data_IF_138077521527
#
_entry.id   IF_138077521527
#
_cell.length_a   1.000
_cell.length_b   1.000
_cell.length_c   1.000
_cell.angle_alpha   90.00
_cell.angle_beta   90.00
_cell.angle_gamma   90.00
#
_symmetry.space_group_name_H-M   'P 1'
#
loop_
_entity.id
_entity.type
_entity.pdbx_description
1 polymer ?
#
# COMPACT_ATOMS: atom_id res chain seq x y z
N UNK A 1 -27.75 3.72 40.77
CA UNK A 1 -26.31 4.48 40.55
C UNK A 1 -26.45 4.47 39.09
N UNK A 2 -26.62 5.78 38.40
CA UNK A 2 -27.01 5.80 37.46
C UNK A 2 -25.29 6.37 36.10
N UNK A 3 -25.53 5.36 35.19
CA UNK A 3 -24.20 5.92 33.94
C UNK A 3 -24.85 6.79 33.31
N UNK A 4 -24.56 8.41 33.34
CA UNK A 4 -25.00 8.86 32.63
C UNK A 4 -24.20 8.76 31.05
N UNK A 5 -25.02 8.84 30.27
CA UNK A 5 -24.66 8.75 28.64
C UNK A 5 -23.42 10.25 28.17
N UNK A 6 -22.18 9.61 28.01
CA UNK A 6 -21.51 10.43 27.00
C UNK A 6 -21.87 10.52 26.01
N UNK A 7 -22.81 11.31 25.37
CA UNK A 7 -23.16 10.80 23.92
C UNK A 7 -22.02 12.49 23.39
N UNK A 8 -21.73 11.76 22.57
CA UNK A 8 -21.03 13.73 21.16
C UNK A 8 -19.70 14.00 21.85
N UNK A 9 -19.18 13.71 21.27
CA UNK A 9 -18.07 14.34 20.44
C UNK A 9 -17.00 13.19 19.79
N UNK A 10 -17.70 13.25 17.87
CA UNK A 10 -17.02 12.25 16.93
C UNK A 10 -15.82 13.32 16.79
N UNK A 11 -14.58 12.82 16.84
CA UNK A 11 -13.36 14.06 16.18
C UNK A 11 -13.71 14.70 15.21
N UNK A 12 -14.37 15.99 15.72
CA UNK A 12 -14.27 17.22 14.45
C UNK A 12 -12.66 17.28 14.28
N UNK A 13 -12.18 17.59 13.06
CA UNK A 13 -11.11 17.68 12.66
C UNK A 13 -10.85 19.37 12.55
N UNK A 14 -10.78 19.49 14.07
CA UNK A 14 -10.85 21.90 14.14
C UNK A 14 -9.55 22.05 13.17
N UNK A 15 -10.13 22.79 11.99
CA UNK A 15 -9.68 23.77 11.28
C UNK A 15 -9.58 25.13 12.05
N UNK A 16 -8.27 24.96 12.30
CA UNK A 16 -7.82 26.32 12.62
C UNK A 16 -7.64 27.57 11.39
N UNK A 17 -8.15 28.39 11.33
CA UNK A 17 -7.69 29.54 10.49
C UNK A 17 -6.79 30.60 11.19
N UNK A 18 -5.90 30.67 9.86
CA UNK A 18 -4.99 32.01 10.34
C UNK A 18 -4.91 32.50 8.89
N UNK A 19 -5.27 33.69 9.27
CA UNK A 19 -5.31 34.99 8.01
C UNK A 19 -3.70 35.04 7.48
N UNK A 20 -3.31 35.08 6.40
CA UNK A 20 -2.20 35.50 5.90
C UNK A 20 -2.12 35.87 3.89
N UNK A 21 -2.18 37.39 3.99
CA UNK A 21 -2.05 37.48 2.13
C UNK A 21 -0.80 37.35 2.19
N UNK A 22 -0.94 36.37 0.85
CA UNK A 22 0.41 35.59 0.52
C UNK A 22 0.32 35.55 -1.08
N UNK A 23 0.77 36.21 -1.93
CA UNK A 23 1.03 35.31 -3.34
C UNK A 23 1.11 34.83 -3.75
N UNK A 24 0.49 34.04 -4.77
CA UNK A 24 0.22 32.56 -5.47
C UNK A 24 2.15 32.29 -6.13
N UNK A 25 2.51 32.15 -5.49
CA UNK A 25 4.00 31.10 -5.33
C UNK A 25 3.78 30.03 -6.19
N UNK A 26 3.93 29.57 -7.54
CA UNK A 26 4.02 28.22 -8.30
C UNK A 26 4.75 26.80 -6.61
N UNK A 27 3.72 26.66 -6.36
CA UNK A 27 4.62 25.91 -5.40
C UNK A 27 4.89 24.21 -5.67
N UNK A 28 5.81 23.96 -5.34
CA UNK A 28 6.27 22.78 -5.48
C UNK A 28 4.95 21.49 -5.12
N UNK A 29 4.82 20.59 -5.40
CA UNK A 29 3.94 19.67 -4.91
C UNK A 29 4.03 19.60 -3.24
N UNK A 30 3.12 19.53 -2.27
CA UNK A 30 3.71 18.97 -1.13
C UNK A 30 3.94 17.99 -0.82
N UNK A 31 5.35 18.06 -0.74
CA UNK A 31 6.15 17.09 -0.87
C UNK A 31 5.58 15.50 0.09
N UNK A 32 5.05 15.33 0.58
CA UNK A 32 4.40 13.84 1.15
C UNK A 32 3.47 13.04 -0.56
N UNK A 33 3.15 13.93 -1.00
CA UNK A 33 2.52 13.95 -2.11
C UNK A 33 3.08 13.52 -3.53
N UNK A 34 4.47 14.36 -3.77
CA UNK A 34 5.34 13.55 -4.50
C UNK A 34 5.78 12.14 -3.86
N UNK A 35 6.06 11.75 -3.32
CA UNK A 35 5.95 10.03 -2.70
C UNK A 35 5.22 9.84 -3.12
N UNK A 36 3.40 9.73 -2.99
CA UNK A 36 2.54 8.73 -3.64
C UNK A 36 2.80 9.31 -5.04
N UNK A 37 2.49 10.09 -5.37
CA UNK A 37 2.22 10.21 -7.19
C UNK A 37 3.70 9.24 -7.83
N UNK A 38 4.79 9.66 -7.30
CA UNK A 38 6.48 8.85 -7.49
C UNK A 38 5.81 7.24 -7.49
N UNK A 39 5.80 6.70 -5.94
CA UNK A 39 5.19 5.82 -6.06
C UNK A 39 4.22 4.88 -6.88
N UNK A 40 2.86 5.71 -7.13
CA UNK A 40 2.26 5.17 -8.08
C UNK A 40 2.88 5.13 -9.64
N UNK A 41 3.57 5.71 -9.74
CA UNK A 41 4.53 6.05 -10.92
C UNK A 41 5.19 4.85 -11.28
N UNK A 42 5.88 4.31 -10.29
CA UNK A 42 6.53 2.76 -10.02
C UNK A 42 6.07 2.11 -9.64
N UNK A 43 4.50 1.72 -9.63
CA UNK A 43 3.76 0.54 -9.45
C UNK A 43 3.04 0.55 -11.45
N UNK A 44 3.05 1.52 -12.04
CA UNK A 44 2.90 1.66 -13.37
C UNK A 44 3.85 0.50 -14.05
N UNK A 45 5.21 1.11 -14.04
CA UNK A 45 6.29 0.61 -14.38
C UNK A 45 6.58 -0.74 -14.39
N UNK A 46 6.72 -1.42 -12.77
CA UNK A 46 6.50 -2.78 -12.50
C UNK A 46 5.25 -3.55 -12.83
N UNK A 47 4.43 -2.76 -13.26
CA UNK A 47 2.97 -3.90 -14.17
C UNK A 47 3.36 -3.81 -15.47
N UNK A 48 4.07 -3.06 -16.08
CA UNK A 48 4.49 -3.06 -17.67
C UNK A 48 6.05 -4.36 -17.10
N UNK A 49 6.76 -4.22 -16.29
CA UNK A 49 8.15 -5.31 -16.08
C UNK A 49 6.59 -6.82 -15.74
N UNK A 50 5.98 -6.27 -14.73
CA UNK A 50 5.24 -7.80 -15.01
C UNK A 50 4.72 -8.72 -15.79
N UNK A 51 3.94 -7.49 -16.53
CA UNK A 51 3.17 -8.00 -17.52
C UNK A 51 4.31 -8.72 -18.82
N UNK A 52 5.51 -7.91 -19.14
CA UNK A 52 6.55 -8.78 -19.69
C UNK A 52 7.31 -10.48 -19.31
N UNK A 53 7.10 -10.65 -17.93
CA UNK A 53 7.59 -11.72 -17.52
C UNK A 53 6.51 -12.33 -17.67
N UNK A 54 5.03 -11.61 -17.01
CA UNK A 54 3.94 -13.38 -17.75
C UNK A 54 3.89 -13.61 -19.48
N UNK A 55 4.20 -12.59 -20.16
CA UNK A 55 4.13 -13.13 -21.47
C UNK A 55 5.39 -14.35 -21.91
N UNK A 56 6.45 -13.59 -21.31
CA UNK A 56 7.30 -14.57 -21.55
C UNK A 56 7.23 -15.85 -21.06
N UNK A 57 6.41 -16.09 -19.88
CA UNK A 57 6.12 -17.45 -19.30
C UNK A 57 5.43 -18.21 -19.63
N UNK A 58 4.07 -17.20 -20.38
CA UNK A 58 3.43 -17.93 -21.40
C UNK A 58 3.44 -18.48 -22.34
N UNK A 59 4.41 -17.87 -23.26
CA UNK A 59 5.24 -18.15 -24.70
C UNK A 59 6.44 -19.15 -24.20
N UNK A 60 6.56 -19.72 -23.37
CA UNK A 60 7.38 -20.81 -23.24
C UNK A 60 8.90 -19.88 -23.26
N UNK A 61 9.11 -18.63 -23.01
CA UNK A 61 9.85 -17.91 -23.52
C UNK A 61 10.58 -17.04 -22.17
N UNK A 62 10.71 -17.68 -21.13
CA UNK A 62 10.96 -17.08 -19.78
C UNK A 62 11.93 -16.33 -19.72
N UNK A 63 11.63 -14.95 -19.37
CA UNK A 63 12.73 -13.46 -19.24
C UNK A 63 13.84 -14.04 -17.54
N UNK A 64 15.06 -13.02 -18.46
CA UNK A 64 16.07 -13.72 -16.90
C UNK A 64 15.77 -13.77 -15.54
N UNK A 65 16.09 -14.38 -14.52
CA UNK A 65 15.62 -14.13 -13.24
C UNK A 65 16.06 -12.64 -12.75
N UNK A 66 16.69 -11.62 -13.25
CA UNK A 66 16.54 -10.54 -12.57
C UNK A 66 15.96 -9.67 -13.25
N UNK A 67 15.06 -10.12 -14.28
CA UNK A 67 13.80 -9.03 -14.47
C UNK A 67 12.55 -9.14 -13.10
N UNK A 68 12.65 -10.31 -13.04
CA UNK A 68 12.13 -10.36 -11.30
C UNK A 68 12.94 -9.72 -10.33
N UNK A 69 13.47 -9.49 -10.03
CA UNK A 69 14.02 -8.86 -9.08
C UNK A 69 13.80 -7.34 -9.39
N UNK A 70 14.02 -6.91 -10.43
CA UNK A 70 13.59 -5.35 -10.84
C UNK A 70 12.51 -5.23 -10.55
N UNK A 71 11.25 -6.09 -10.94
CA UNK A 71 9.69 -6.00 -11.03
C UNK A 71 9.14 -5.93 -8.98
N UNK A 72 9.91 -7.08 -9.00
CA UNK A 72 9.66 -6.86 -7.12
C UNK A 72 10.00 -6.05 -6.31
N UNK A 73 11.37 -5.31 -6.80
CA UNK A 73 11.53 -4.22 -5.88
C UNK A 73 11.36 -2.70 -6.50
N UNK A 74 10.85 -2.89 -7.88
CA UNK A 74 9.99 -1.83 -8.32
C UNK A 74 8.78 -1.79 -7.55
N UNK A 75 8.10 -2.54 -7.50
CA UNK A 75 6.61 -2.67 -6.59
C UNK A 75 6.89 -2.46 -5.20
N UNK A 76 7.91 -2.99 -4.45
CA UNK A 76 7.70 -2.74 -3.58
C UNK A 76 8.57 -1.76 -2.74
N UNK A 77 9.68 -1.29 -3.16
CA UNK A 77 10.60 -0.28 -2.60
C UNK A 77 9.75 0.98 -3.67
N UNK A 78 9.71 0.91 -5.01
CA UNK A 78 9.37 2.28 -5.56
C UNK A 78 7.81 2.76 -5.40
N UNK A 79 7.24 1.36 -5.58
CA UNK A 79 5.63 1.45 -5.46
C UNK A 79 5.34 1.53 -3.53
N UNK A 80 5.03 0.65 -3.69
CA UNK A 80 4.59 0.21 -1.96
C UNK A 80 4.97 0.99 -1.00
N UNK A 81 6.11 1.18 -0.62
CA UNK A 81 6.74 1.77 0.69
C UNK A 81 6.85 3.10 0.44
N UNK A 82 7.14 3.52 -0.57
CA UNK A 82 7.07 5.24 -0.61
C UNK A 82 6.05 5.77 -0.64
N UNK A 83 4.69 5.16 -1.25
CA UNK A 83 3.21 5.53 -0.55
C UNK A 83 3.06 5.31 0.78
N UNK A 84 3.40 4.08 1.24
CA UNK A 84 3.36 3.93 2.71
C UNK A 84 4.02 5.03 3.33
N UNK A 85 5.07 5.17 3.18
CA UNK A 85 6.10 6.34 3.82
C UNK A 85 5.63 7.70 3.66
N UNK A 86 4.96 8.23 2.36
CA UNK A 86 4.61 9.38 1.92
C UNK A 86 2.93 9.06 2.69
N UNK A 87 1.97 8.45 2.82
CA UNK A 87 0.96 8.52 3.65
C UNK A 87 1.54 8.81 5.09
N UNK A 88 2.64 8.25 5.98
CA UNK A 88 2.65 8.57 7.18
C UNK A 88 3.15 9.73 7.29
N UNK A 89 3.49 10.64 6.47
CA UNK A 89 4.32 11.95 6.15
C UNK A 89 2.44 12.54 6.46
N UNK A 90 2.24 12.72 5.77
CA UNK A 90 0.63 13.28 5.58
C UNK A 90 -0.21 12.83 6.66
N UNK A 91 -0.14 11.56 7.08
CA UNK A 91 -0.73 11.57 8.90
C UNK A 91 0.00 12.71 9.89
N UNK A 92 0.86 12.54 9.99
CA UNK A 92 1.69 13.38 11.05
C UNK A 92 1.86 14.90 10.58
N UNK A 93 1.81 15.43 9.41
CA UNK A 93 2.34 16.66 8.93
C UNK A 93 0.99 17.06 8.33
N UNK A 94 -0.74 17.32 8.86
CA UNK A 94 -1.24 17.61 7.87
C UNK A 94 -0.91 19.10 7.07
N UNK A 95 -1.55 19.08 5.88
CA UNK A 95 -1.13 20.39 5.45
C UNK A 95 -1.99 21.69 5.41
N UNK A 96 -2.64 22.04 6.62
CA UNK A 96 -2.90 22.99 7.60
C UNK A 96 -2.40 23.25 8.91
N UNK A 97 -1.35 22.54 9.50
CA UNK A 97 -0.21 23.06 10.65
C UNK A 97 0.01 24.24 10.41
N UNK A 98 -0.65 25.47 10.85
CA UNK A 98 0.23 27.15 11.01
C UNK A 98 1.52 27.04 10.94
N UNK A 99 2.00 26.16 11.75
CA UNK A 99 3.55 26.05 12.17
C UNK A 99 4.51 25.48 11.25
N UNK A 100 4.25 25.76 10.26
CA UNK A 100 5.68 25.54 8.87
C UNK A 100 6.55 26.28 8.92
N UNK A 101 7.39 26.42 10.31
CA UNK A 101 8.79 26.54 10.48
C UNK A 101 9.94 26.11 10.18
N UNK A 102 9.14 24.49 10.69
CA UNK A 102 10.62 23.98 9.99
C UNK A 102 10.96 23.62 8.56
N UNK A 103 12.07 23.32 8.19
CA UNK A 103 12.15 23.71 6.82
C UNK A 103 11.88 21.92 6.73
N UNK A 104 10.89 21.31 5.56
CA UNK A 104 10.74 19.78 5.69
C UNK A 104 12.01 19.47 4.73
N UNK A 105 12.73 18.28 5.35
CA UNK A 105 14.04 17.69 5.36
C UNK A 105 13.60 16.74 4.20
N UNK A 106 12.52 16.53 3.30
CA UNK A 106 11.98 16.01 2.79
C UNK A 106 12.88 15.68 1.32
N UNK A 107 13.26 16.74 0.86
CA UNK A 107 13.88 16.61 -0.91
C UNK A 107 14.88 16.00 -0.99
N UNK A 108 15.53 15.84 0.21
CA UNK A 108 17.29 14.97 -0.26
C UNK A 108 16.64 13.28 0.42
N UNK A 109 15.58 13.07 1.51
CA UNK A 109 15.29 11.88 1.64
C UNK A 109 14.79 11.63 0.77
N UNK A 110 13.64 12.17 -0.43
CA UNK A 110 13.15 11.80 -1.57
C UNK A 110 14.13 11.08 -2.86
N UNK A 111 14.67 12.26 -2.96
CA UNK A 111 15.86 11.83 -4.39
C UNK A 111 16.87 10.57 -4.02
N UNK A 112 16.96 10.78 -2.06
CA UNK A 112 17.99 9.64 -1.68
C UNK A 112 17.04 8.13 -1.91
N UNK A 113 16.11 7.98 -1.86
CA UNK A 113 15.30 6.82 -2.06
C UNK A 113 14.92 6.93 -3.51
N UNK A 114 14.57 7.42 -4.24
CA UNK A 114 14.38 7.23 -5.61
C UNK A 114 15.92 6.82 -6.56
N UNK A 115 17.04 7.88 -5.85
CA UNK A 115 18.08 7.29 -6.55
C UNK A 115 18.90 5.86 -6.13
N UNK A 116 18.93 5.61 -4.83
CA UNK A 116 19.30 4.21 -3.92
C UNK A 116 18.56 2.99 -4.87
N UNK A 117 16.91 3.46 -4.79
CA UNK A 117 16.50 2.52 -5.59
C UNK A 117 16.79 2.15 -7.31
N UNK A 118 17.17 3.24 -8.10
CA UNK A 118 17.68 3.10 -9.36
C UNK A 118 19.03 2.38 -9.38
N UNK A 119 19.70 2.52 -8.14
CA UNK A 119 20.85 1.96 -8.38
C UNK A 119 20.68 0.70 -8.27
N UNK A 120 20.30 -0.02 -7.06
CA UNK A 120 20.02 -0.96 -6.81
C UNK A 120 19.14 -1.69 -8.09
N UNK A 121 18.20 -1.38 -8.66
CA UNK A 121 18.00 -2.10 -9.76
C UNK A 121 19.18 -2.15 -11.38
N UNK A 122 19.42 -1.00 -11.20
CA UNK A 122 21.25 -1.04 -11.83
C UNK A 122 21.99 -2.52 -11.26
N UNK A 123 22.38 -2.64 -9.89
CA UNK A 123 22.65 -3.63 -9.62
C UNK A 123 22.41 -5.22 -9.62
N UNK A 124 20.78 -5.20 -9.40
CA UNK A 124 20.55 -6.31 -10.13
C UNK A 124 20.68 -7.13 -12.05
N UNK A 125 20.40 -5.78 -12.74
CA UNK A 125 21.03 -6.15 -13.71
C UNK A 125 22.18 -6.57 -14.24
N UNK A 126 22.90 -5.71 -13.26
CA UNK A 126 24.07 -6.01 -13.74
C UNK A 126 25.22 -7.33 -13.01
N UNK A 127 24.15 -7.87 -12.29
CA UNK A 127 24.62 -8.92 -11.39
C UNK A 127 25.39 -8.82 -10.44
N UNK A 128 25.61 -7.47 -9.59
CA UNK A 128 26.93 -6.17 -8.80
C UNK A 128 25.86 -7.14 -7.28
N UNK A 129 26.25 -7.59 -6.39
CA UNK A 129 25.74 -7.97 -5.40
C UNK A 129 26.00 -6.28 -4.42
N UNK A 130 27.30 -6.17 -4.59
CA UNK A 130 28.20 -4.81 -3.98
C UNK A 130 27.54 -4.06 -4.40
N UNK A 131 27.20 -3.58 -5.64
CA UNK A 131 26.49 -2.63 -6.06
C UNK A 131 25.01 -2.50 -5.43
N UNK A 132 24.47 -3.21 -5.62
CA UNK A 132 22.56 -3.73 -4.74
C UNK A 132 22.78 -3.41 -3.26
N UNK A 133 23.85 -3.75 -2.19
CA UNK A 133 23.80 -3.36 -0.87
C UNK A 133 24.19 -2.03 -0.62
N UNK A 134 25.40 -1.44 -1.28
CA UNK A 134 25.30 -0.39 -1.26
C UNK A 134 24.85 0.84 -1.62
N UNK A 135 23.54 0.54 -2.44
CA UNK A 135 22.81 1.83 -2.83
C UNK A 135 21.27 0.84 -1.86
N UNK A 136 21.07 0.17 -1.45
CA UNK A 136 20.04 -0.71 -0.57
C UNK A 136 20.34 0.38 1.19
N UNK A 137 21.72 0.16 1.22
CA UNK A 137 22.07 0.98 2.35
C UNK A 137 21.34 2.66 2.25
N UNK A 138 21.30 2.96 1.05
CA UNK A 138 20.93 4.27 0.61
C UNK A 138 19.56 4.13 0.78
N UNK A 139 19.07 3.54 0.29
CA UNK A 139 17.06 2.90 0.24
C UNK A 139 17.11 3.57 1.62
N UNK A 140 17.63 1.91 2.57
CA UNK A 140 17.56 2.35 4.13
C UNK A 140 17.71 3.28 4.73
N UNK A 141 18.60 3.95 4.59
CA UNK A 141 18.90 5.61 5.51
C UNK A 141 17.96 6.17 5.23
N UNK A 142 17.52 6.36 4.10
CA UNK A 142 16.11 7.19 3.41
C UNK A 142 14.57 6.83 4.63
N UNK A 143 14.44 5.46 4.22
CA UNK A 143 13.63 5.20 5.39
C UNK A 143 13.53 5.67 6.80
N UNK A 144 14.77 5.32 7.33
CA UNK A 144 14.99 5.64 8.32
C UNK A 144 15.39 7.15 8.91
N UNK A 145 15.45 8.02 8.17
CA UNK A 145 14.88 9.42 7.97
C UNK A 145 13.86 9.66 7.74
N UNK A 146 12.69 9.41 7.30
CA UNK A 146 11.04 9.26 7.34
C UNK A 146 10.69 8.72 8.45
N UNK A 147 11.20 7.43 8.97
CA UNK A 147 11.30 6.72 10.37
C UNK A 147 11.37 8.21 11.31
N UNK A 148 12.67 8.82 11.41
CA UNK A 148 12.83 9.89 12.36
C UNK A 148 11.77 10.69 12.23
N UNK A 149 11.57 11.43 11.32
CA UNK A 149 10.93 12.34 11.17
C UNK A 149 9.38 11.98 11.84
N UNK A 150 8.58 10.52 11.78
CA UNK A 150 7.61 10.55 11.56
C UNK A 150 7.38 10.27 13.28
N UNK A 151 8.45 9.59 13.97
CA UNK A 151 8.90 9.33 15.42
C UNK A 151 8.63 10.55 15.89
N UNK A 152 9.52 11.47 15.34
CA UNK A 152 9.79 13.15 16.38
C UNK A 152 8.49 13.60 16.48
N UNK A 153 7.71 13.76 15.34
CA UNK A 153 6.45 14.39 15.44
C UNK A 153 5.22 13.54 16.32
N UNK A 154 5.04 12.47 16.13
CA UNK A 154 4.33 11.43 16.66
C UNK A 154 3.84 11.40 18.01
N UNK A 155 5.41 11.50 18.85
CA UNK A 155 5.88 11.82 20.42
C UNK A 155 4.95 12.95 20.61
N UNK A 156 5.13 14.24 20.08
CA UNK A 156 4.45 15.11 20.21
C UNK A 156 2.18 14.86 20.56
N UNK A 157 2.21 14.19 19.42
CA UNK A 157 0.84 13.58 19.68
C UNK A 157 0.46 12.75 19.84
N UNK A 158 0.72 11.79 20.76
CA UNK A 158 0.09 10.24 21.52
C UNK A 158 -0.66 10.36 22.28
N UNK A 159 -1.28 11.34 22.80
CA UNK A 159 -2.07 11.64 23.86
C UNK A 159 -3.39 10.84 23.53
N UNK A 160 -4.04 10.28 22.05
CA UNK A 160 -5.36 10.38 21.79
C UNK A 160 -5.82 9.02 20.97
N UNK A 161 -4.87 8.06 20.90
CA UNK A 161 -5.28 6.24 20.03
C UNK A 161 -3.68 5.54 20.12
N UNK A 162 -4.16 5.02 21.48
CA UNK A 162 -2.98 4.15 21.29
C UNK A 162 -2.60 2.65 20.28
N UNK A 163 -4.10 2.61 20.13
CA UNK A 163 -4.05 0.75 19.35
C UNK A 163 -3.53 0.93 17.55
N UNK A 164 -3.78 2.01 16.72
CA UNK A 164 -3.41 2.66 15.98
C UNK A 164 -1.90 2.72 15.42
N UNK A 165 -1.30 3.40 16.57
CA UNK A 165 0.21 4.13 17.09
C UNK A 165 1.23 2.49 17.09
N UNK A 166 0.50 1.74 17.89
CA UNK A 166 1.21 0.20 17.66
C UNK A 166 1.17 -0.34 16.07
N UNK A 167 0.36 -0.60 15.03
CA UNK A 167 0.25 -0.75 14.21
C UNK A 167 1.52 -0.64 13.09
N UNK A 168 1.62 1.39 13.42
CA UNK A 168 2.36 1.75 12.19
C UNK A 168 3.99 1.98 13.15
N UNK A 169 4.10 1.71 14.61
CA UNK A 169 5.35 1.55 14.75
C UNK A 169 5.76 -0.24 14.63
N UNK A 170 5.16 -0.47 14.80
CA UNK A 170 5.67 -2.39 14.44
C UNK A 170 5.93 -1.95 12.46
N UNK A 171 5.17 -1.79 12.15
CA UNK A 171 5.41 -2.01 10.62
C UNK A 171 6.81 -0.67 10.50
N UNK A 172 6.63 0.30 10.68
CA UNK A 172 7.97 0.40 10.45
C UNK A 172 9.64 -0.10 11.20
N UNK A 173 9.14 -1.03 12.00
CA UNK A 173 10.14 -2.13 12.57
C UNK A 173 9.99 -3.01 11.55
N UNK A 174 9.13 -3.46 11.04
CA UNK A 174 9.16 -4.59 10.44
C UNK A 174 9.92 -4.09 8.73
N UNK A 175 9.67 -3.21 8.28
CA UNK A 175 10.39 -2.22 7.42
C UNK A 175 11.91 -2.20 7.50
N UNK A 176 12.39 -1.79 9.06
CA UNK A 176 14.13 -1.62 9.37
C UNK A 176 14.28 -3.16 9.14
N UNK A 177 13.89 -3.88 9.92
CA UNK A 177 14.25 -5.57 9.77
C UNK A 177 14.30 -6.48 8.95
N UNK A 178 13.42 -5.96 7.89
CA UNK A 178 13.62 -6.56 6.35
C UNK A 178 14.52 -5.58 5.63
N UNK A 179 14.46 -4.32 5.73
CA UNK A 179 15.79 -4.36 4.91
C UNK A 179 17.21 -4.79 5.53
N UNK A 180 17.42 -4.76 6.63
CA UNK A 180 18.55 -5.60 7.34
C UNK A 180 18.98 -6.79 6.59
N UNK A 181 17.41 -7.66 6.34
CA UNK A 181 17.79 -8.95 6.24
C UNK A 181 18.14 -8.65 4.76
N UNK A 182 17.65 -7.62 3.91
CA UNK A 182 17.92 -7.50 2.56
C UNK A 182 19.28 -7.06 2.12
N UNK A 183 20.28 -6.37 3.42
CA UNK A 183 21.58 -6.16 3.21
C UNK A 183 22.35 -7.08 3.18
N UNK A 184 21.93 -7.68 4.70
CA UNK A 184 22.41 -9.74 4.84
C UNK A 184 22.90 -10.62 3.66
N UNK A 185 21.86 -10.55 2.93
CA UNK A 185 21.78 -11.24 1.28
C UNK A 185 22.57 -10.70 0.56
N UNK A 186 22.59 -8.87 0.27
CA UNK A 186 23.74 -8.47 -0.80
C UNK A 186 24.74 -8.60 -0.34
N UNK A 187 25.11 -8.38 0.66
CA UNK A 187 26.64 -8.79 1.31
C UNK A 187 26.90 -9.91 1.54
N UNK A 188 26.43 -11.12 1.55
CA UNK A 188 26.34 -12.61 1.57
C UNK A 188 27.07 -12.87 3.19
N UNK A 189 26.90 -11.95 3.87
CA UNK A 189 27.47 -12.78 5.04
C UNK A 189 26.66 -13.46 5.75
N UNK A 190 25.59 -14.17 5.34
CA UNK A 190 25.08 -15.73 5.84
C UNK A 190 24.57 -16.32 4.50
N UNK A 191 25.88 -17.32 4.27
CA UNK A 191 25.51 -17.64 2.63
C UNK A 191 24.81 -19.29 2.99
N UNK A 192 25.24 -19.78 4.42
CA UNK A 192 24.50 -21.18 4.65
C UNK A 192 23.31 -20.79 4.85
N UNK A 193 22.82 -19.70 5.78
CA UNK A 193 21.41 -19.66 6.08
C UNK A 193 20.80 -18.86 4.87
N UNK A 194 20.99 -18.63 4.22
CA UNK A 194 20.28 -17.24 2.61
C UNK A 194 19.28 -17.46 2.47
N UNK A 195 18.49 -19.05 2.10
CA UNK A 195 17.19 -19.36 2.17
C UNK A 195 16.22 -18.51 3.34
N UNK A 196 16.86 -19.26 4.21
CA UNK A 196 15.91 -18.63 5.86
C UNK A 196 15.87 -17.35 5.48
N UNK A 197 17.04 -16.40 5.47
CA UNK A 197 17.28 -15.18 5.49
C UNK A 197 16.36 -14.33 4.66
N UNK A 198 15.81 -14.89 3.55
CA UNK A 198 15.86 -14.23 2.39
C UNK A 198 14.14 -14.77 2.99
N UNK A 199 13.50 -15.80 3.32
CA UNK A 199 12.59 -15.62 3.87
C UNK A 199 11.73 -14.76 4.60
N UNK A 200 12.65 -14.55 5.93
CA UNK A 200 13.24 -13.38 6.78
C UNK A 200 12.60 -12.24 6.05
N UNK A 201 13.30 -11.77 5.14
CA UNK A 201 13.41 -10.72 4.34
C UNK A 201 11.94 -10.24 3.85
N UNK A 202 11.47 -11.14 2.91
CA UNK A 202 10.23 -11.32 2.00
C UNK A 202 9.25 -10.76 3.30
N UNK A 203 9.18 -11.77 4.25
CA UNK A 203 7.95 -11.51 5.06
C UNK A 203 7.88 -10.55 6.06
N UNK A 204 9.04 -10.25 6.53
CA UNK A 204 9.50 -8.71 7.33
C UNK A 204 8.65 -7.49 6.55
N UNK A 205 9.17 -7.64 5.22
CA UNK A 205 8.94 -6.64 4.19
C UNK A 205 6.92 -6.69 3.70
N UNK A 206 6.58 -7.54 3.26
CA UNK A 206 5.32 -7.88 3.37
C UNK A 206 4.55 -7.99 4.65
N UNK A 207 4.71 -8.40 5.10
CA UNK A 207 3.98 -9.30 6.29
C UNK A 207 4.01 -7.81 7.75
N UNK A 208 5.26 -7.93 7.93
CA UNK A 208 5.98 -7.07 9.04
C UNK A 208 5.93 -5.39 8.67
N UNK A 209 5.70 -4.97 7.62
CA UNK A 209 5.61 -3.41 7.09
C UNK A 209 4.18 -3.34 6.50
N UNK A 210 4.13 -3.96 5.27
CA UNK A 210 2.82 -3.42 4.55
C UNK A 210 1.73 -3.99 4.87
N UNK A 211 1.62 -5.23 5.40
CA UNK A 211 0.38 -5.62 6.32
C UNK A 211 -0.44 -4.67 7.57
N UNK A 212 0.86 -4.68 8.61
CA UNK A 212 0.68 -3.99 9.59
C UNK A 212 0.04 -2.43 9.35
N UNK A 213 0.93 -1.66 8.05
CA UNK A 213 0.62 -0.58 7.84
C UNK A 213 -0.84 -0.32 7.06
N UNK A 214 -1.30 -1.36 6.35
CA UNK A 214 -2.25 -1.14 5.72
C UNK A 214 -3.60 -1.43 7.16
N UNK A 215 -3.60 -2.19 7.52
CA UNK A 215 -4.24 -2.54 9.29
C UNK A 215 -4.12 -1.61 9.88
N UNK A 216 -3.37 -0.97 10.39
CA UNK A 216 -3.51 0.16 10.70
C UNK A 216 -4.19 1.32 10.22
N UNK A 217 -3.85 1.42 9.02
CA UNK A 217 -4.29 2.97 8.50
C UNK A 217 -5.75 2.13 8.21
N UNK A 218 -6.12 1.16 8.31
CA UNK A 218 -8.17 0.70 7.95
C UNK A 218 -8.65 1.32 8.90
N UNK A 219 -8.17 0.60 10.28
CA UNK A 219 -8.30 1.24 11.71
C UNK A 219 -8.84 2.45 11.94
N UNK A 220 -7.77 3.24 11.03
CA UNK A 220 -8.14 5.10 11.22
C UNK A 220 -9.13 5.36 10.09
N UNK A 221 -8.83 5.14 9.05
CA UNK A 221 -9.36 5.73 7.56
C UNK A 221 -11.73 4.63 7.93
N UNK A 222 -11.40 3.55 7.95
CA UNK A 222 -12.61 3.00 7.96
C UNK A 222 -14.03 3.86 8.76
N UNK A 223 -13.53 3.75 10.41
CA UNK A 223 -14.55 4.18 11.15
C UNK A 223 -14.92 5.87 10.70
N UNK A 224 -13.27 6.66 10.26
CA UNK A 224 -14.08 7.69 9.57
C UNK A 224 -14.83 7.44 8.27
N UNK A 225 -14.29 7.09 7.15
CA UNK A 225 -15.44 6.78 6.13
C UNK A 225 -16.99 6.81 6.04
N UNK A 226 -17.26 5.25 7.25
CA UNK A 226 -18.27 4.80 7.59
C UNK A 226 -18.75 5.47 8.65
N UNK A 227 -18.34 6.60 8.90
CA UNK A 227 -18.87 7.65 10.49
C UNK A 227 -19.44 6.76 11.97
N UNK A 228 -18.61 5.51 12.11
CA UNK A 228 -19.41 4.83 13.16
C UNK A 228 -17.88 4.26 13.51
N UNK A 229 -17.49 3.75 14.93
CA UNK A 229 -16.23 3.03 15.17
C UNK A 229 -16.65 1.19 15.13
N UNK A 230 -15.48 0.56 15.32
CA UNK A 230 -15.64 -0.69 14.79
C UNK A 230 -16.65 -1.51 15.84
N UNK A 231 -17.24 -2.42 15.36
CA UNK A 231 -18.39 -3.63 16.21
C UNK A 231 -17.94 -3.49 17.65
N UNK A 232 -16.90 -4.22 17.58
CA UNK A 232 -16.44 -4.64 18.86
C UNK A 232 -14.85 -4.24 18.89
N UNK A 233 -14.58 -3.63 19.65
CA UNK A 233 -13.30 -3.55 20.46
C UNK A 233 -12.23 -4.21 21.07
N UNK A 234 -12.89 -5.42 21.50
CA UNK A 234 -12.38 -6.51 22.04
C UNK A 234 -11.29 -7.73 20.87
N UNK A 235 -12.40 -7.71 19.47
CA UNK A 235 -11.96 -8.47 18.51
C UNK A 235 -10.89 -7.32 17.95
N UNK A 236 -10.82 -5.96 18.01
CA UNK A 236 -9.63 -5.51 17.33
C UNK A 236 -8.71 -5.60 17.84
N UNK A 237 -8.57 -5.59 19.42
CA UNK A 237 -7.15 -5.36 20.48
C UNK A 237 -6.84 -6.85 20.23
N UNK A 238 -7.16 -7.95 20.19
CA UNK A 238 -7.29 -9.25 19.83
C UNK A 238 -6.39 -9.36 18.92
N UNK A 239 -7.00 -9.09 17.57
CA UNK A 239 -5.82 -8.59 16.31
C UNK A 239 -4.68 -8.32 16.43
N UNK A 240 -5.05 -7.13 16.50
CA UNK A 240 -3.59 -6.18 17.05
C UNK A 240 -2.91 -7.27 18.14
N UNK A 241 -2.82 -7.99 18.90
CA UNK A 241 -1.66 -8.50 19.56
C UNK A 241 -1.51 -9.85 18.47
N UNK A 242 -2.32 -10.85 17.57
CA UNK A 242 -2.12 -11.88 17.11
C UNK A 242 -1.34 -12.14 15.85
N UNK A 243 -1.72 -10.43 15.16
CA UNK A 243 -0.91 -10.55 13.80
C UNK A 243 0.59 -10.44 13.91
N UNK A 244 0.92 -8.96 14.81
CA UNK A 244 2.02 -8.71 15.11
C UNK A 244 3.18 -10.10 15.91
N UNK A 245 2.44 -10.39 16.70
CA UNK A 245 2.85 -11.47 17.63
C UNK A 245 3.34 -12.90 16.46
N UNK A 246 2.34 -13.18 16.08
CA UNK A 246 1.99 -14.06 14.54
C UNK A 246 3.02 -13.95 13.60
N UNK A 247 3.42 -12.64 13.27
CA UNK A 247 4.64 -12.13 12.04
C UNK A 247 5.86 -12.41 13.07
N UNK A 248 6.36 -12.12 14.33
CA UNK A 248 7.46 -12.21 15.14
C UNK A 248 7.70 -13.38 15.06
N UNK A 249 6.89 -14.63 15.76
CA UNK A 249 6.86 -15.98 15.81
C UNK A 249 7.18 -16.44 14.56
N UNK A 250 6.91 -15.95 13.27
CA UNK A 250 7.31 -16.62 11.98
C UNK A 250 8.22 -16.37 11.35
N UNK A 251 9.07 -15.36 11.56
CA UNK A 251 10.30 -14.91 11.81
C UNK A 251 11.36 -15.97 12.62
N UNK A 252 11.00 -15.99 13.35
CA UNK A 252 11.85 -16.89 14.57
C UNK A 252 11.70 -17.92 13.96
N UNK A 253 10.80 -18.95 13.18
CA UNK A 253 10.79 -19.97 12.90
C UNK A 253 11.45 -20.06 11.66
N UNK A 254 11.81 -19.18 10.70
CA UNK A 254 12.35 -19.21 9.69
C UNK A 254 13.72 -18.75 9.75
N UNK A 255 14.22 -18.12 10.63
CA UNK A 255 15.69 -18.16 11.55
C UNK A 255 16.19 -19.45 11.84
N UNK A 256 15.20 -20.09 12.87
CA UNK A 256 15.02 -21.34 13.89
C UNK A 256 15.09 -22.52 12.62
N UNK A 257 14.88 -22.61 11.14
CA UNK A 257 14.36 -23.25 10.89
C UNK A 257 13.68 -24.64 10.92
N UNK A 258 12.75 -23.65 11.66
CA UNK A 258 11.10 -24.73 12.36
C UNK A 258 10.36 -24.81 11.72
N UNK A 259 9.65 -25.37 11.14
CA UNK A 259 8.54 -26.18 10.42
C UNK A 259 7.17 -25.64 11.44
N UNK A 260 7.61 -26.94 12.74
CA UNK A 260 6.32 -26.66 14.07
C UNK A 260 6.03 -24.83 14.05
N UNK A 261 7.21 -24.05 14.59
CA UNK A 261 7.22 -23.18 14.54
C UNK A 261 6.38 -21.65 13.60
N UNK A 262 6.53 -22.30 12.51
CA UNK A 262 5.91 -21.47 11.40
C UNK A 262 4.17 -21.98 11.31
N UNK A 263 4.17 -22.80 11.28
CA UNK A 263 2.67 -23.63 11.19
C UNK A 263 1.94 -22.27 12.66
N UNK A 264 2.50 -22.63 14.19
CA UNK A 264 2.17 -22.33 14.77
C UNK A 264 1.24 -20.57 14.72
N UNK A 265 2.59 -19.68 14.04
CA UNK A 265 2.97 -18.70 13.19
C UNK A 265 1.55 -18.68 12.43
N UNK A 266 1.23 -19.19 11.54
CA UNK A 266 0.42 -18.93 10.36
C UNK A 266 -0.94 -19.58 11.32
N UNK A 267 -1.06 -20.22 12.60
CA UNK A 267 -2.58 -20.56 13.12
C UNK A 267 -2.80 -18.92 13.88
N UNK A 268 -1.68 -18.26 14.18
CA UNK A 268 -1.78 -17.06 15.19
C UNK A 268 -2.15 -16.08 13.90
N UNK A 269 -1.74 -15.55 12.54
CA UNK A 269 -1.79 -14.94 11.73
C UNK A 269 -3.28 -15.26 11.32
N UNK A 270 -3.50 -16.50 11.00
CA UNK A 270 -5.06 -16.69 10.45
C UNK A 270 -5.82 -16.55 11.34
N UNK A 271 -6.18 -16.64 12.60
CA UNK A 271 -6.82 -16.25 13.99
C UNK A 271 -7.39 -15.06 13.93
N UNK A 272 -5.80 -14.31 13.90
CA UNK A 272 -6.09 -12.75 13.64
C UNK A 272 -6.63 -12.37 12.66
N UNK A 273 -6.27 -12.82 11.52
CA UNK A 273 -6.98 -12.31 10.54
C UNK A 273 -8.46 -12.48 10.09
N UNK A 274 -8.81 -13.34 10.95
CA UNK A 274 -10.23 -13.83 10.96
C UNK A 274 -11.42 -13.09 11.50
N UNK A 275 -10.29 -13.08 12.74
CA UNK A 275 -11.26 -11.93 14.19
C UNK A 275 -10.90 -10.34 13.09
N UNK A 276 -10.48 -9.93 12.75
CA UNK A 276 -10.57 -8.65 12.32
C UNK A 276 -10.54 -8.24 11.08
N UNK A 277 -11.28 -9.49 9.96
CA UNK A 277 -11.82 -9.40 8.86
C UNK A 277 -13.61 -9.37 9.19
N UNK A 278 -13.43 -10.32 9.95
CA UNK A 278 -15.23 -10.52 11.26
C UNK A 278 -15.85 -8.83 11.74
N UNK A 279 -14.53 -8.12 12.54
CA UNK A 279 -14.95 -7.18 13.11
C UNK A 279 -15.25 -6.03 11.90
N UNK A 280 -14.71 -6.30 11.25
CA UNK A 280 -14.53 -5.10 9.70
C UNK A 280 -15.70 -5.38 9.12
N UNK A 281 -16.41 -6.94 8.86
CA UNK A 281 -17.51 -6.56 8.16
C UNK A 281 -18.57 -6.49 8.74
N UNK A 282 -18.55 -6.68 10.21
CA UNK A 282 -19.73 -6.35 10.80
C UNK A 282 -19.85 -5.37 10.98
N UNK A 283 -18.82 -4.41 11.00
CA UNK A 283 -19.05 -3.07 11.20
C UNK A 283 -19.84 -2.07 9.61
N UNK A 284 -19.34 -3.25 8.90
CA UNK A 284 -19.91 -2.78 7.42
C UNK A 284 -21.39 -2.80 7.64
N UNK A 285 -21.84 -4.10 7.74
CA UNK A 285 -23.22 -4.53 7.66
C UNK A 285 -23.99 -3.32 8.47
N UNK A 286 -23.50 -3.03 9.38
CA UNK A 286 -24.06 -2.02 10.16
C UNK A 286 -24.06 -0.65 10.63
N UNK A 287 -23.66 -0.24 9.32
CA UNK A 287 -23.08 1.09 8.92
C UNK A 287 -23.86 1.38 7.52
N UNK A 288 -24.31 2.91 7.81
CA UNK A 288 -25.19 3.78 7.10
C UNK A 288 -24.35 4.13 5.67
N UNK A 289 -23.14 3.99 5.39
CA UNK A 289 -22.50 4.23 4.49
C UNK A 289 -22.93 4.26 3.12
N UNK A 290 -23.34 4.82 2.16
CA UNK A 290 -23.33 5.03 0.73
C UNK A 290 -22.07 5.01 0.06
N UNK A 291 -21.83 3.70 -0.61
CA UNK A 291 -20.38 3.16 -1.17
C UNK A 291 -19.72 4.42 -1.52
N UNK A 292 -18.34 4.30 -1.76
CA UNK A 292 -17.24 5.14 -2.39
C UNK A 292 -16.19 4.50 -2.98
N UNK A 293 -15.40 5.12 -3.94
CA UNK A 293 -14.29 4.41 -4.53
C UNK A 293 -13.64 3.83 -3.13
N UNK A 294 -13.30 4.88 -1.99
CA UNK A 294 -12.41 4.29 -1.19
C UNK A 294 -12.58 3.10 -0.02
N UNK A 295 -14.15 3.50 0.76
CA UNK A 295 -14.38 1.99 1.62
C UNK A 295 -14.41 0.88 0.16
N UNK A 296 -14.88 0.91 -0.76
CA UNK A 296 -15.56 -0.35 -1.81
C UNK A 296 -13.85 -0.87 -2.04
N UNK A 297 -12.99 -0.47 -2.58
CA UNK A 297 -11.87 -0.99 -2.58
C UNK A 297 -11.17 -1.01 -1.29
N UNK A 298 -11.24 -0.59 -0.10
CA UNK A 298 -11.02 -1.47 1.16
C UNK A 298 -11.49 -2.81 1.67
N UNK A 299 -12.72 -2.51 1.28
CA UNK A 299 -13.56 -3.35 1.53
C UNK A 299 -12.89 -5.09 1.11
N UNK A 300 -12.81 -4.88 -0.95
CA UNK A 300 -12.70 -5.59 -1.67
C UNK A 300 -11.01 -6.20 -0.96
N UNK A 301 -10.22 -5.71 -0.62
CA UNK A 301 -8.94 -5.66 -0.27
C UNK A 301 -8.86 -6.56 0.94
N UNK A 302 -9.67 -6.53 1.76
CA UNK A 302 -9.94 -7.71 2.90
C UNK A 302 -10.26 -9.07 2.66
N UNK A 303 -10.87 -8.99 1.64
CA UNK A 303 -11.77 -10.34 0.91
C UNK A 303 -10.25 -10.94 0.43
N UNK A 304 -9.58 -10.42 -0.54
CA UNK A 304 -8.37 -11.00 -1.13
C UNK A 304 -6.98 -11.12 0.60
N UNK A 305 -7.48 -10.52 1.48
CA UNK A 305 -6.24 -10.78 2.53
C UNK A 305 -7.10 -12.06 2.67
N UNK A 306 -8.08 -12.22 2.93
CA UNK A 306 -8.87 -13.96 3.27
C UNK A 306 -7.75 -15.20 2.63
N UNK A 307 -7.94 -15.15 0.98
CA UNK A 307 -7.38 -15.56 0.29
C UNK A 307 -6.16 -15.60 0.80
N UNK A 308 -5.20 -14.71 0.88
CA UNK A 308 -3.78 -14.61 0.65
C UNK A 308 -3.58 -15.44 1.75
N UNK A 309 -4.06 -15.31 3.08
CA UNK A 309 -4.18 -16.32 4.89
C UNK A 309 -4.74 -17.29 4.37
N UNK A 310 -5.44 -17.90 3.53
CA UNK A 310 -5.58 -19.55 3.07
C UNK A 310 -4.64 -20.27 2.35
N UNK A 311 -3.98 -19.53 1.37
CA UNK A 311 -3.28 -19.78 0.25
C UNK A 311 -2.18 -19.86 0.94
N UNK A 312 -1.63 -18.58 1.88
CA UNK A 312 -0.14 -19.43 2.91
C UNK A 312 -0.40 -20.48 3.62
N UNK A 313 -1.44 -20.63 4.16
CA UNK A 313 -1.44 -22.01 5.21
C UNK A 313 -1.62 -23.36 4.27
N UNK A 314 -1.78 -23.31 3.22
CA UNK A 314 -1.95 -24.25 2.25
C UNK A 314 -0.42 -24.57 1.78
N UNK A 315 0.31 -23.39 1.60
CA UNK A 315 1.60 -23.61 0.68
C UNK A 315 2.30 -24.21 2.24
N UNK A 316 2.04 -23.32 3.63
CA UNK A 316 3.13 -24.15 4.71
C UNK A 316 2.71 -25.54 4.81
N UNK A 317 1.36 -26.09 4.90
CA UNK A 317 0.67 -27.29 5.21
C UNK A 317 1.20 -27.76 4.37
N UNK A 318 1.49 -27.96 2.74
CA UNK A 318 2.00 -28.86 1.90
C UNK A 318 3.84 -28.75 2.14
N UNK A 319 4.74 -28.03 2.77
CA UNK A 319 5.69 -28.53 3.18
C UNK A 319 5.98 -29.46 4.24
N UNK A 320 4.93 -29.65 4.90
CA UNK A 320 5.19 -30.66 5.83
C UNK A 320 5.19 -31.90 5.02
N UNK A 321 5.08 -32.47 3.94
CA UNK A 321 4.91 -33.46 3.60
C UNK A 321 5.84 -33.42 2.50
N UNK A 322 6.91 -34.68 2.33
CA UNK A 322 7.65 -35.23 1.39
C UNK A 322 8.13 -36.12 0.88
N UNK A 323 7.75 -36.49 -0.74
CA UNK A 323 7.10 -35.53 -1.50
C UNK A 323 6.24 -34.24 -1.31
N UNK A 324 6.27 -32.80 -1.84
CA UNK A 324 4.90 -32.37 -1.69
C UNK A 324 3.53 -32.49 -1.85
N UNK A 325 2.46 -32.86 -1.98
CA UNK A 325 1.15 -33.31 -2.26
C UNK A 325 0.37 -32.64 -3.11
N UNK A 326 0.72 -31.03 -2.96
CA UNK A 326 0.68 -30.32 -3.87
C UNK A 326 1.16 -29.64 -4.51
N UNK A 327 0.95 -29.82 -6.05
CA UNK A 327 2.21 -29.08 -6.82
C UNK A 327 2.36 -27.60 -7.11
N UNK A 328 3.67 -27.43 -6.66
CA UNK A 328 3.98 -25.72 -6.57
C UNK A 328 5.12 -25.50 -7.76
N UNK A 329 4.18 -24.87 -8.52
CA UNK A 329 5.09 -24.36 -10.07
C UNK A 329 5.53 -23.09 -9.72
N UNK A 330 6.02 -22.45 -10.66
CA UNK A 330 5.98 -20.85 -11.06
C UNK A 330 4.58 -20.37 -11.06
N UNK A 331 4.10 -20.76 -11.88
CA UNK A 331 2.25 -20.47 -11.75
C UNK A 331 1.63 -20.12 -10.63
N UNK A 332 1.63 -21.13 -9.68
CA UNK A 332 1.27 -21.29 -8.52
C UNK A 332 1.96 -20.30 -7.37
N UNK A 333 3.29 -19.75 -7.87
CA UNK A 333 3.83 -18.37 -7.06
C UNK A 333 3.14 -17.26 -7.73
N UNK A 334 2.85 -17.50 -8.93
CA UNK A 334 2.30 -15.82 -9.99
C UNK A 334 1.27 -15.68 -9.39
N UNK A 335 0.34 -16.91 -8.74
CA UNK A 335 -1.22 -16.72 -8.84
C UNK A 335 -1.47 -16.09 -6.90
N UNK A 336 -0.39 -16.73 -5.95
CA UNK A 336 -0.48 -16.29 -4.80
C UNK A 336 -0.15 -15.12 -4.27
N UNK A 337 1.18 -14.67 -5.20
CA UNK A 337 1.71 -13.32 -4.97
C UNK A 337 1.00 -12.53 -5.79
N UNK A 338 -0.05 -12.45 -6.72
CA UNK A 338 -0.87 -11.82 -7.27
C UNK A 338 -2.21 -11.47 -6.05
N UNK A 339 -2.46 -12.08 -5.57
CA UNK A 339 -3.63 -12.68 -4.73
C UNK A 339 -3.18 -11.23 -3.64
N UNK A 340 -2.24 -11.40 -3.39
CA UNK A 340 -1.55 -10.65 -2.01
C UNK A 340 -1.23 -9.22 -2.20
N UNK A 341 -0.33 -9.45 -3.83
CA UNK A 341 0.17 -7.88 -4.44
C UNK A 341 -0.91 -7.05 -5.24
N UNK A 342 -1.44 -7.70 -6.08
CA UNK A 342 -2.82 -7.25 -6.56
C UNK A 342 -3.83 -7.03 -6.22
N UNK A 343 -4.85 -8.03 -5.54
CA UNK A 343 -5.57 -8.10 -4.70
C UNK A 343 -5.89 -7.58 -3.42
N UNK A 344 -5.21 -7.53 -2.65
CA UNK A 344 -4.68 -7.33 -1.64
C UNK A 344 -4.13 -5.89 -1.19
N UNK A 345 -3.17 -5.63 -1.26
CA UNK A 345 -2.29 -4.55 -1.50
C UNK A 345 -2.40 -3.29 -2.40
N UNK A 346 -2.38 -3.48 -3.69
CA UNK A 346 -3.08 -2.38 -4.64
C UNK A 346 -3.96 -1.66 -4.26
N UNK A 347 -5.36 -2.54 -4.02
CA UNK A 347 -6.47 -2.49 -3.93
C UNK A 347 -6.69 -1.63 -2.46
N UNK A 348 -6.18 -2.24 -1.47
CA UNK A 348 -5.68 -0.94 0.06
C UNK A 348 -5.25 0.55 -0.63
N UNK A 349 -4.58 0.18 -1.33
CA UNK A 349 -3.27 1.51 -1.90
C UNK A 349 -4.51 2.43 -2.75
N UNK A 350 -5.05 1.87 -3.60
CA UNK A 350 -5.93 2.72 -4.14
C UNK A 350 -7.18 3.23 -3.69
N UNK A 351 -7.60 2.13 -2.49
CA UNK A 351 -8.52 3.02 -1.97
C UNK A 351 -8.19 4.02 -0.72
N UNK A 352 -6.85 3.80 -0.01
CA UNK A 352 -6.14 4.84 0.56
C UNK A 352 -5.95 6.26 -0.15
N UNK A 353 -5.48 6.08 -1.66
CA UNK A 353 -5.42 7.19 -2.24
C UNK A 353 -6.89 8.17 -3.07
N UNK A 354 -7.80 7.35 -2.82
CA UNK A 354 -9.04 7.42 -3.16
C UNK A 354 -9.67 8.49 -2.60
N UNK A 355 -9.26 8.11 -0.97
CA UNK A 355 -9.24 9.21 0.03
C UNK A 355 -8.52 10.37 -0.16
N UNK A 356 -6.97 9.87 0.43
CA UNK A 356 -6.22 10.71 0.79
C UNK A 356 -5.86 11.73 -0.36
N UNK A 357 -5.79 11.68 -1.58
CA UNK A 357 -4.99 12.79 -2.79
C UNK A 357 -6.41 13.62 -2.87
N UNK A 358 -7.46 13.34 -2.87
CA UNK A 358 -8.45 14.46 -2.96
C UNK A 358 -8.40 15.69 -1.64
N UNK A 359 -8.61 15.10 -0.59
CA UNK A 359 -8.40 16.00 0.82
C UNK A 359 -7.29 16.55 0.21
N UNK A 360 -6.41 16.40 0.49
CA UNK A 360 -4.77 16.46 0.31
C UNK A 360 -4.75 17.64 -0.47
N UNK A 361 -5.25 17.42 -1.80
CA UNK A 361 -4.72 18.55 -2.88
C UNK A 361 -6.04 19.80 -2.86
N UNK A 362 -7.00 19.66 -2.14
CA UNK A 362 -8.07 20.24 -2.11
C UNK A 362 -7.64 21.25 -1.11
N UNK A 363 -6.81 20.71 0.04
CA UNK A 363 -6.16 21.66 1.23
C UNK A 363 -5.06 22.19 0.46
N UNK A 364 -4.17 21.78 -0.02
CA UNK A 364 -2.90 22.44 -0.66
C UNK A 364 -3.48 23.29 -1.54
N UNK A 365 -4.23 23.34 -2.39
CA UNK A 365 -4.70 24.13 -3.52
C UNK A 365 -5.47 25.15 -3.27
N UNK A 366 -6.20 25.42 -2.12
CA UNK A 366 -7.06 26.08 -1.52
C UNK A 366 -7.18 26.20 -0.48
N UNK A 367 -6.56 27.54 -0.07
CA UNK A 367 -6.13 27.62 1.90
C UNK A 367 -7.32 27.88 2.38
N UNK A 368 -8.33 28.82 1.44
CA UNK A 368 -9.37 28.87 2.49
C UNK A 368 -10.28 27.85 2.92
N UNK A 369 -10.70 27.65 4.11
CA UNK A 369 -11.17 26.54 4.42
C UNK A 369 -12.40 26.15 4.02
N UNK A 370 -13.46 27.64 3.88
CA UNK A 370 -15.28 27.59 3.49
C UNK A 370 -15.34 27.46 2.05
N UNK A 371 -14.00 27.68 1.35
CA UNK A 371 -14.13 27.12 -0.45
C UNK A 371 -13.35 25.64 -0.38
N UNK A 372 -12.97 25.21 0.34
CA UNK A 372 -12.48 24.09 0.24
C UNK A 372 -12.96 22.78 0.01
N UNK A 373 -14.49 22.53 0.66
CA UNK A 373 -15.57 21.80 0.45
C UNK A 373 -16.18 21.63 -1.06
N UNK A 374 -16.38 22.21 -1.75
CA UNK A 374 -17.06 22.68 -2.76
C UNK A 374 -15.93 21.95 -3.70
N UNK A 375 -14.56 22.01 -4.11
CA UNK A 375 -13.23 21.80 -4.27
C UNK A 375 -13.26 20.45 -4.29
N UNK A 376 -13.44 19.93 -3.03
CA UNK A 376 -13.16 18.50 -2.71
C UNK A 376 -14.04 17.71 -3.54
N UNK A 377 -15.54 18.03 -2.94
CA UNK A 377 -16.92 17.54 -3.98
C UNK A 377 -16.24 17.27 -5.15
N UNK A 378 -15.85 18.23 -5.79
CA UNK A 378 -15.54 17.97 -7.62
C UNK A 378 -14.60 16.81 -7.65
N UNK A 379 -13.80 16.94 -6.77
CA UNK A 379 -12.65 16.02 -7.12
C UNK A 379 -12.85 14.42 -6.24
N UNK A 380 -13.48 14.22 -5.63
CA UNK A 380 -14.38 12.76 -5.14
C UNK A 380 -15.62 12.50 -6.31
N UNK A 381 -15.80 13.54 -6.84
CA UNK A 381 -16.87 12.83 -8.18
C UNK A 381 -16.25 12.33 -8.92
N UNK A 382 -14.72 12.87 -9.53
CA UNK A 382 -14.29 12.12 -10.07
C UNK A 382 -13.01 10.68 -9.69
N UNK A 383 -13.06 10.73 -8.44
CA UNK A 383 -12.25 9.45 -8.37
C UNK A 383 -13.72 8.08 -7.86
N UNK A 384 -15.00 8.70 -7.76
CA UNK A 384 -15.90 7.58 -7.28
C UNK A 384 -16.49 7.52 -8.87
N UNK A 385 -16.28 8.39 -10.33
CA UNK A 385 -16.75 7.76 -11.22
C UNK A 385 -15.79 6.28 -11.66
N UNK A 386 -17.10 5.56 -12.35
CA UNK A 386 -16.48 4.31 -12.73
C UNK A 386 -15.74 3.30 -11.72
N UNK A 387 -16.32 3.54 -10.32
CA UNK A 387 -15.17 2.95 -9.47
C UNK A 387 -15.48 1.52 -9.09
N UNK A 388 -17.30 0.69 -9.28
CA UNK A 388 -17.77 -0.54 -9.65
C UNK A 388 -16.44 -1.43 -10.33
N UNK A 389 -16.65 -0.42 -12.07
CA UNK A 389 -15.70 -0.76 -12.98
C UNK A 389 -14.69 -1.46 -12.58
N UNK A 390 -14.01 -0.07 -12.12
CA UNK A 390 -12.39 -0.40 -12.07
C UNK A 390 -12.27 -1.61 -11.06
N UNK A 391 -12.93 -1.59 -9.70
CA UNK A 391 -12.89 -2.79 -8.65
C UNK A 391 -12.92 -4.12 -9.64
N UNK A 392 -14.31 -4.29 -10.08
CA UNK A 392 -14.49 -5.64 -10.51
C UNK A 392 -13.68 -5.65 -11.53
N UNK A 393 -13.32 -5.15 -12.31
CA UNK A 393 -11.70 -5.75 -13.30
C UNK A 393 -11.03 -5.91 -12.55
N UNK A 394 -10.52 -5.02 -11.57
CA UNK A 394 -8.85 -5.58 -11.01
C UNK A 394 -9.40 -6.87 -10.18
N UNK A 395 -10.20 -7.11 -9.37
CA UNK A 395 -10.67 -8.12 -9.00
C UNK A 395 -10.70 -9.45 -9.55
N UNK A 396 -11.61 -9.27 -10.89
CA UNK A 396 -11.60 -10.71 -11.55
C UNK A 396 -10.32 -11.09 -12.79
N UNK A 397 -9.68 -9.57 -12.67
CA UNK A 397 -8.40 -10.26 -13.43
C UNK A 397 -7.15 -10.75 -12.65
N UNK A 398 -7.45 -10.65 -10.94
CA UNK A 398 -6.56 -10.84 -9.86
C UNK A 398 -7.08 -12.40 -9.92
N UNK A 399 -8.21 -12.42 -9.63
CA UNK A 399 -9.32 -14.02 -9.23
C UNK A 399 -8.78 -14.81 -10.55
N UNK A 400 -8.77 -14.49 -11.83
CA UNK A 400 -9.05 -14.97 -13.30
C UNK A 400 -7.30 -15.59 -13.05
N UNK A 401 -5.99 -14.73 -12.65
CA UNK A 401 -4.56 -15.64 -12.53
C UNK A 401 -4.90 -16.70 -11.75
N UNK A 402 -5.51 -16.34 -10.25
CA UNK A 402 -5.77 -17.66 -9.50
C UNK A 402 -6.08 -18.62 -10.15
N UNK A 403 -7.22 -18.82 -10.88
CA UNK A 403 -7.82 -20.04 -11.58
C UNK A 403 -6.74 -20.25 -12.56
N UNK A 404 -6.12 -19.10 -13.28
CA UNK A 404 -4.90 -20.43 -14.48
C UNK A 404 -4.27 -21.02 -13.81
N UNK A 405 -3.64 -20.74 -12.57
CA UNK A 405 -2.56 -21.31 -11.99
C UNK A 405 -3.00 -22.66 -11.73
N UNK A 406 -4.39 -22.86 -11.09
CA UNK A 406 -5.07 -24.32 -10.86
C UNK A 406 -5.30 -25.07 -12.04
N UNK A 407 -6.03 -24.57 -12.98
CA UNK A 407 -5.78 -25.39 -14.10
C UNK A 407 -4.78 -25.83 -15.11
N UNK A 408 -3.76 -25.24 -14.85
CA UNK A 408 -2.51 -25.73 -15.45
C UNK A 408 -1.94 -26.63 -15.20
N UNK A 409 -2.39 -27.16 -14.09
CA UNK A 409 -2.21 -28.40 -13.63
C UNK A 409 -2.25 -29.61 -14.40
N UNK A 410 -3.93 -29.61 -14.80
CA UNK A 410 -4.24 -30.46 -15.84
C UNK A 410 -4.17 -30.20 -17.31
N UNK A 411 -4.11 -28.72 -17.60
CA UNK A 411 -4.74 -28.32 -19.02
C UNK A 411 -2.78 -27.58 -19.73
N UNK A 412 -2.25 -28.21 -20.40
CA UNK A 412 -1.31 -27.20 -20.88
C UNK A 412 -1.19 -25.78 -21.46
N UNK A 413 0.16 -24.98 -21.31
CA UNK A 413 -0.03 -23.80 -21.53
C UNK A 413 -0.19 -23.72 -22.72
N UNK A 414 0.15 -24.18 -24.03
CA UNK A 414 -0.14 -23.89 -25.32
C UNK A 414 -1.57 -24.34 -25.33
N UNK A 415 -2.97 -24.67 -24.34
CA UNK A 415 -3.99 -24.95 -24.96
C UNK A 415 -4.87 -23.55 -25.21
N UNK A 416 -6.12 -23.40 -25.74
CA UNK A 416 -6.40 -21.82 -26.30
C UNK A 416 -7.11 -21.66 -25.18
N UNK A 417 -7.95 -22.27 -24.18
CA UNK A 417 -8.29 -22.40 -22.82
C UNK A 417 -7.61 -21.41 -21.98
N UNK A 418 -6.39 -21.60 -21.84
CA UNK A 418 -5.53 -20.76 -20.85
C UNK A 418 -4.70 -20.36 -21.36
N UNK A 419 -4.70 -19.91 -23.12
CA UNK A 419 -4.37 -18.07 -23.41
C UNK A 419 -5.67 -17.36 -23.76
N UNK A 420 -7.14 -17.74 -23.42
CA UNK A 420 -7.86 -16.98 -23.97
C UNK A 420 -7.86 -16.27 -22.15
N UNK A 421 -8.29 -17.54 -21.02
CA UNK A 421 -8.27 -16.80 -19.84
C UNK A 421 -6.98 -15.67 -19.75
N UNK A 422 -5.65 -15.97 -19.51
CA UNK A 422 -4.71 -15.03 -19.33
C UNK A 422 -4.74 -13.55 -19.99
N UNK A 423 -4.91 -13.96 -20.98
CA UNK A 423 -5.20 -12.43 -21.92
C UNK A 423 -6.31 -11.77 -20.95
N UNK A 424 -7.47 -12.69 -21.29
CA UNK A 424 -8.65 -11.80 -20.38
C UNK A 424 -8.53 -11.24 -19.29
N UNK A 425 -7.49 -11.97 -18.03
CA UNK A 425 -7.22 -11.52 -16.98
C UNK A 425 -6.54 -10.30 -16.87
N UNK A 426 -5.19 -10.53 -18.19
CA UNK A 426 -4.54 -9.68 -18.29
C UNK A 426 -5.07 -8.16 -18.53
N UNK A 427 -6.16 -8.21 -19.89
CA UNK A 427 -6.79 -7.27 -20.53
C UNK A 427 -7.93 -6.33 -19.29
N UNK A 428 -8.59 -7.12 -18.37
CA UNK A 428 -9.12 -7.17 -16.93
C UNK A 428 -8.17 -6.42 -16.29
N UNK A 429 -7.26 -6.54 -15.74
CA UNK A 429 -6.21 -6.13 -14.53
C UNK A 429 -5.62 -4.88 -15.25
N UNK A 430 -5.38 -4.81 -17.14
CA UNK A 430 -5.02 -3.33 -17.10
C UNK A 430 -6.17 -2.35 -17.26
N UNK A 431 -7.10 -2.87 -17.21
CA UNK A 431 -8.26 -2.19 -17.39
C UNK A 431 -8.87 -1.43 -16.11
N UNK A 432 -8.61 -1.94 -14.95
CA UNK A 432 -8.81 -1.69 -13.42
C UNK A 432 -7.79 -0.23 -13.71
N UNK A 433 -6.37 -0.84 -13.90
CA UNK A 433 -5.02 0.26 -13.52
C UNK A 433 -5.31 1.45 -14.27
N UNK A 434 -5.33 1.33 -15.41
CA UNK A 434 -5.77 2.24 -16.62
C UNK A 434 -6.73 3.04 -15.97
N UNK A 435 -7.54 2.66 -15.51
CA UNK A 435 -9.19 3.39 -14.69
C UNK A 435 -8.32 4.54 -14.10
N UNK A 436 -7.99 3.95 -13.01
CA UNK A 436 -7.06 4.60 -11.82
C UNK A 436 -6.43 5.75 -11.74
N UNK A 437 -5.40 5.33 -13.21
CA UNK A 437 -4.78 6.33 -13.64
C UNK A 437 -5.24 7.45 -14.07
N UNK A 438 -5.79 7.04 -15.23
CA UNK A 438 -6.90 8.10 -15.74
C UNK A 438 -7.87 9.24 -14.50
N UNK A 439 -8.41 8.76 -13.66
CA UNK A 439 -8.63 9.42 -12.46
C UNK A 439 -7.67 10.31 -11.72
N UNK A 440 -6.49 10.09 -11.33
CA UNK A 440 -5.53 10.37 -11.15
C UNK A 440 -4.85 11.72 -11.59
N UNK A 441 -4.49 11.41 -13.27
CA UNK A 441 -4.59 12.17 -13.72
C UNK A 441 -5.71 12.89 -13.83
N UNK A 442 -6.51 13.25 -13.59
CA UNK A 442 -7.88 14.09 -13.90
C UNK A 442 -7.83 14.80 -12.89
N UNK A 443 -7.72 14.21 -11.47
CA UNK A 443 -7.50 15.34 -10.51
C UNK A 443 -7.08 15.98 -10.32
N UNK A 444 -5.63 15.57 -10.99
CA UNK A 444 -4.67 16.29 -11.19
C UNK A 444 -4.48 17.73 -12.13
N UNK A 445 -5.22 17.51 -12.75
CA UNK A 445 -5.12 18.15 -13.55
C UNK A 445 -6.42 19.34 -13.23
N UNK A 446 -7.44 18.90 -12.75
CA UNK A 446 -8.53 19.71 -12.51
C UNK A 446 -8.36 21.17 -11.27
N UNK A 447 -8.44 22.43 -11.96
CA UNK A 447 -7.85 23.34 -11.35
C UNK A 447 -9.34 23.68 -10.22
N UNK A 448 -8.74 24.33 -9.21
CA UNK A 448 -10.01 25.09 -8.43
C UNK A 448 -10.87 26.52 -9.39
N UNK A 449 -12.02 26.59 -9.34
CA UNK A 449 -12.48 27.73 -9.81
C UNK A 449 -12.44 29.09 -9.46
N UNK A 450 -12.20 29.16 -8.28
CA UNK A 450 -11.11 30.47 -8.19
C UNK A 450 -9.95 30.67 -8.87
N UNK A 451 -9.48 29.73 -9.21
CA UNK A 451 -8.28 30.37 -10.02
C UNK A 451 -8.51 30.45 -11.91
N UNK A 452 -9.97 29.99 -11.82
CA UNK A 452 -10.30 30.45 -13.26
C UNK A 452 -10.73 31.73 -13.16
N UNK A 453 -11.42 32.01 -12.61
CA UNK A 453 -12.10 33.64 -12.31
C UNK A 453 -11.26 34.56 -12.43
N UNK A 454 -9.73 34.16 -11.29
CA UNK A 454 -8.55 35.37 -11.36
C UNK A 454 -8.03 35.56 -12.80
N UNK A 455 -7.93 34.44 -13.62
CA UNK A 455 -7.23 34.41 -15.01
C UNK A 455 -8.07 35.21 -15.85
N UNK A 456 -9.60 35.09 -15.48
CA UNK A 456 -10.53 35.70 -16.91
C UNK A 456 -10.50 36.98 -16.42
N UNK A 457 -10.21 37.65 -15.03
CA UNK A 457 -10.05 39.08 -15.26
C UNK A 457 -8.98 39.35 -15.03
N UNK A 458 -8.25 39.02 -15.20
CA UNK A 458 -6.66 39.61 -15.71
C UNK A 458 -6.55 39.52 -17.22
N UNK A 459 -7.19 38.43 -18.45
CA UNK A 459 -7.03 38.63 -19.16
C UNK A 459 -8.31 39.78 -19.78
N UNK A 460 -9.54 39.94 -19.08
CA UNK A 460 -9.54 41.17 -19.54
C UNK A 460 -9.71 42.51 -19.10
N UNK A 461 -8.91 42.74 -18.01
CA UNK A 461 -7.97 44.07 -17.92
C UNK A 461 -6.79 44.24 -18.81
N UNK A 462 -6.18 43.02 -19.56
CA UNK A 462 -5.29 43.56 -20.52
C UNK A 462 -5.76 43.35 -21.79
N UNK A 463 -7.36 43.34 -22.13
CA UNK A 463 -7.89 43.71 -23.14
C UNK A 463 -8.45 44.74 -22.82
N UNK A 464 -8.59 45.86 -22.47
CA UNK A 464 -9.32 47.02 -21.53
C UNK A 464 -7.79 48.09 -21.75
N UNK A 465 -6.91 47.90 -21.22
CA UNK A 465 -5.83 48.82 -21.38
C UNK A 465 -4.72 48.45 -22.96
#
# INVERSE_FOLDING_TARGET
MGWQSATDKAPRIIFISSSGNGTPMFTRPYPPLSFCFTGLGWLVLASILGLAILIGLIRGTPLPPWVRMLHVHAVLVGGVAQIILGGFLLFISPPHAADRKEPDSHPLTFWALNSGLVGMLVGFWLHQSLVVGITGLVVMAACCSVIYTVWSRARRMWTSSLNQAWYYALSLLGLVGGSACGEILAFGFMPESSGYVRLAHIHLVVLGFVLLAIIGMMHHLLPIIWSRPFLSPRLAQTAMVLIPLGVAVLIGGFLNSSVPVEMAAGAMLFTGGILWIGNLLGTWRTSTHTGSAASDHLLVSTFFLLFTIILGVLVGANSLSSPPRLPYGTLHLVAYTHMTFVGFIVNAIMGACSYFIPITLAADRVPNTKKRGPYHDQLNVIMNRWSTLQIATLSLGTMGLGLLAALTWNVPLSSIYIQVATWTSIGLLMTGLVLFSVKLTSIVAKKPDTLRAALTSTDELKLTA
#
